data_IF_030279535703
#
_entry.id   IF_030279535703
#
_cell.length_a   1.000
_cell.length_b   1.000
_cell.length_c   1.000
_cell.angle_alpha   90.00
_cell.angle_beta   90.00
_cell.angle_gamma   90.00
#
_symmetry.space_group_name_H-M   'P 1'
#
loop_
_entity.id
_entity.type
_entity.pdbx_description
1 polymer ?
#
# COMPACT_ATOMS: atom_id res chain seq x y z
N UNK A 1 -43.04 91.35 6.51
CA UNK A 1 -43.60 89.70 6.92
C UNK A 1 -42.64 88.81 5.92
N UNK A 2 -41.85 88.21 6.44
CA UNK A 2 -40.77 87.38 5.53
C UNK A 2 -41.98 86.23 5.11
N UNK A 3 -40.90 85.67 4.11
CA UNK A 3 -41.63 84.25 3.22
C UNK A 3 -40.19 83.64 2.74
N UNK A 4 -40.00 82.71 3.68
CA UNK A 4 -38.35 81.88 3.59
C UNK A 4 -39.45 80.48 2.69
N UNK A 5 -38.43 79.88 2.56
CA UNK A 5 -38.23 78.12 2.54
C UNK A 5 -38.81 77.21 1.29
N UNK A 6 -38.64 76.67 0.34
CA UNK A 6 -37.95 75.60 0.78
C UNK A 6 -37.38 74.72 -0.71
N UNK A 7 -35.73 75.01 -1.03
CA UNK A 7 -35.47 74.32 -1.92
C UNK A 7 -35.15 72.45 -1.55
N UNK A 8 -35.79 71.72 -2.30
CA UNK A 8 -35.91 70.22 -2.77
C UNK A 8 -34.51 69.73 -3.30
N UNK A 9 -33.87 69.47 -2.19
CA UNK A 9 -32.24 68.41 -2.76
C UNK A 9 -32.53 67.09 -2.74
N UNK A 10 -32.92 66.37 -3.83
CA UNK A 10 -33.19 65.03 -4.02
C UNK A 10 -31.78 64.32 -4.19
N UNK A 11 -31.28 63.79 -3.33
CA UNK A 11 -30.03 62.94 -3.10
C UNK A 11 -30.74 61.04 -3.79
N UNK A 12 -30.17 61.00 -5.04
CA UNK A 12 -30.26 59.86 -5.36
C UNK A 12 -28.89 59.09 -5.05
N UNK A 13 -29.15 58.50 -4.05
CA UNK A 13 -28.61 57.09 -3.50
C UNK A 13 -27.79 56.31 -4.61
N UNK A 14 -27.05 56.12 -5.04
CA UNK A 14 -26.59 55.13 -5.52
C UNK A 14 -26.08 53.81 -5.19
N UNK A 15 -27.21 52.89 -4.71
CA UNK A 15 -26.70 51.45 -4.55
C UNK A 15 -25.91 50.35 -5.26
N UNK A 16 -24.48 50.45 -5.07
CA UNK A 16 -24.11 49.47 -5.36
C UNK A 16 -23.87 48.39 -5.15
N UNK A 17 -24.55 47.60 -5.89
CA UNK A 17 -25.01 46.18 -5.46
C UNK A 17 -23.61 45.19 -6.21
N UNK A 18 -22.53 45.11 -5.12
CA UNK A 18 -21.73 44.15 -5.93
C UNK A 18 -22.12 42.69 -5.27
N UNK A 19 -22.58 42.09 -7.01
CA UNK A 19 -22.75 40.84 -7.12
C UNK A 19 -21.68 40.05 -6.35
N UNK A 20 -22.27 39.61 -5.49
CA UNK A 20 -21.08 37.86 -4.74
C UNK A 20 -20.99 36.54 -5.97
N UNK A 21 -20.21 36.54 -6.86
CA UNK A 21 -20.50 35.11 -7.68
C UNK A 21 -20.13 34.62 -6.82
N UNK A 22 -21.75 34.00 -5.95
CA UNK A 22 -21.53 32.62 -5.05
C UNK A 22 -21.12 31.32 -6.93
N UNK A 23 -20.48 30.93 -6.65
CA UNK A 23 -20.43 29.88 -7.40
C UNK A 23 -21.28 28.40 -6.78
N UNK A 24 -22.24 27.83 -7.84
CA UNK A 24 -22.68 27.48 -7.56
C UNK A 24 -21.81 26.22 -7.40
N UNK A 25 -21.98 25.56 -6.54
CA UNK A 25 -21.23 24.09 -5.96
C UNK A 25 -21.79 22.83 -7.37
N UNK A 26 -21.64 22.68 -7.99
CA UNK A 26 -22.84 21.47 -8.42
C UNK A 26 -22.98 20.51 -7.78
N UNK A 27 -23.90 19.65 -7.48
CA UNK A 27 -24.66 18.78 -6.39
C UNK A 27 -23.24 17.43 -6.54
N UNK A 28 -22.71 16.62 -5.46
CA UNK A 28 -22.21 15.73 -5.86
C UNK A 28 -22.92 14.61 -6.88
N UNK A 29 -22.42 14.41 -7.90
CA UNK A 29 -22.85 13.19 -9.13
C UNK A 29 -22.05 11.60 -8.58
N UNK A 30 -22.94 10.61 -8.78
CA UNK A 30 -22.09 9.28 -8.76
C UNK A 30 -21.27 9.06 -9.51
N UNK A 31 -19.87 8.69 -9.71
CA UNK A 31 -19.16 8.28 -10.96
C UNK A 31 -18.56 6.46 -10.40
N UNK A 32 -19.10 6.10 -11.92
CA UNK A 32 -18.85 4.54 -11.51
C UNK A 32 -17.55 4.15 -11.33
N UNK A 33 -16.69 2.91 -11.35
CA UNK A 33 -15.69 2.36 -11.29
C UNK A 33 -15.00 2.42 -12.38
N UNK A 34 -15.48 2.07 -13.46
CA UNK A 34 -15.35 1.72 -14.52
C UNK A 34 -14.13 3.58 -15.34
N UNK A 35 -15.19 4.41 -14.83
CA UNK A 35 -14.66 5.77 -15.70
C UNK A 35 -13.38 5.61 -15.61
N UNK A 36 -12.59 5.78 -16.55
CA UNK A 36 -11.19 6.58 -17.03
C UNK A 36 -10.52 7.27 -16.15
N UNK A 37 -11.23 8.17 -15.50
CA UNK A 37 -10.29 9.09 -14.45
C UNK A 37 -9.91 8.08 -13.52
N UNK A 38 -10.35 7.13 -13.17
CA UNK A 38 -9.49 6.28 -11.96
C UNK A 38 -8.52 5.55 -12.76
N UNK A 39 -7.22 5.73 -11.46
CA UNK A 39 -6.17 4.98 -11.87
C UNK A 39 -6.11 4.02 -10.42
N UNK A 40 -6.03 2.76 -11.21
CA UNK A 40 -5.93 1.53 -10.40
C UNK A 40 -4.79 0.81 -10.02
N UNK A 41 -4.05 0.71 -8.77
CA UNK A 41 -2.51 0.15 -9.06
C UNK A 41 -2.19 -0.81 -7.90
N UNK A 42 -1.68 -2.01 -8.32
CA UNK A 42 -1.61 -3.22 -7.02
C UNK A 42 -2.47 -4.59 -7.28
N UNK A 43 -2.99 -5.89 -6.73
CA UNK A 43 -3.76 -6.85 -7.24
C UNK A 43 -4.32 -6.60 -7.00
N UNK A 44 -5.59 -6.05 -8.37
CA UNK A 44 -6.76 -5.78 -8.38
C UNK A 44 -7.61 -7.37 -8.74
N UNK A 45 -8.47 -7.34 -8.82
CA UNK A 45 -8.89 -8.21 -9.78
C UNK A 45 -10.57 -7.34 -10.80
N UNK A 46 -10.06 -7.53 -12.20
CA UNK A 46 -11.22 -6.73 -13.04
C UNK A 46 -11.89 -7.91 -13.24
N UNK A 47 -12.30 -8.75 -12.84
CA UNK A 47 -13.76 -9.51 -13.44
C UNK A 47 -14.84 -8.85 -13.68
N UNK A 48 -14.95 -8.10 -12.75
CA UNK A 48 -16.34 -7.07 -12.64
C UNK A 48 -15.88 -5.64 -13.44
N UNK A 49 -15.88 -5.07 -14.29
CA UNK A 49 -15.30 -3.60 -14.16
C UNK A 49 -16.21 -2.98 -13.45
N UNK A 50 -17.28 -2.78 -13.28
CA UNK A 50 -18.27 -2.35 -12.25
C UNK A 50 -17.80 -2.12 -10.63
N UNK A 51 -17.08 -3.48 -10.40
CA UNK A 51 -16.96 -3.72 -8.99
C UNK A 51 -15.47 -4.44 -9.06
N UNK A 52 -14.29 -3.66 -9.26
CA UNK A 52 -13.02 -3.52 -9.38
C UNK A 52 -12.80 -4.20 -7.63
N UNK A 53 -11.90 -5.14 -7.13
CA UNK A 53 -11.64 -5.52 -5.89
C UNK A 53 -10.32 -5.60 -5.87
N UNK A 54 -9.77 -4.40 -4.56
CA UNK A 54 -8.68 -4.96 -3.96
C UNK A 54 -8.25 -5.51 -3.45
N UNK A 55 -7.02 -6.29 -3.88
CA UNK A 55 -6.54 -7.63 -3.12
C UNK A 55 -5.77 -7.20 -1.85
N UNK A 56 -4.38 -7.57 -2.37
CA UNK A 56 -3.20 -7.21 -1.72
C UNK A 56 -3.19 -5.39 -0.68
N UNK A 57 -2.66 -5.84 0.34
CA UNK A 57 -2.26 -4.54 0.95
C UNK A 57 -1.60 -3.45 0.09
N UNK A 58 -1.26 -2.38 0.59
CA UNK A 58 -0.97 -1.28 0.00
C UNK A 58 -1.88 -1.47 -1.87
N UNK A 59 -2.66 -2.05 -2.70
CA UNK A 59 -3.45 -1.84 -3.51
C UNK A 59 -4.31 -0.47 -3.73
N UNK A 60 -4.48 0.63 -4.12
CA UNK A 60 -4.86 1.60 -4.34
C UNK A 60 -5.55 2.32 -5.53
N UNK A 61 -6.20 3.26 -5.28
CA UNK A 61 -6.82 3.89 -6.57
C UNK A 61 -6.62 5.46 -6.63
N UNK A 62 -6.27 5.97 -7.45
CA UNK A 62 -6.13 7.69 -7.46
C UNK A 62 -7.23 8.38 -8.52
N UNK A 63 -7.46 9.33 -8.07
CA UNK A 63 -8.45 10.04 -9.15
C UNK A 63 -8.28 11.67 -8.44
N UNK A 64 -8.76 12.61 -9.39
CA UNK A 64 -8.76 13.78 -9.10
C UNK A 64 -10.30 14.18 -8.65
N UNK A 65 -10.61 15.06 -8.20
CA UNK A 65 -12.19 15.44 -8.13
C UNK A 65 -12.25 17.29 -8.29
N UNK A 66 -13.27 18.05 -8.46
CA UNK A 66 -13.48 19.56 -7.82
C UNK A 66 -14.74 19.34 -7.53
N UNK A 67 -14.17 20.04 -6.21
CA UNK A 67 -15.47 20.79 -5.70
C UNK A 67 -15.13 20.96 -3.79
N UNK A 68 -15.86 20.94 -3.18
CA UNK A 68 -15.90 20.84 -1.67
C UNK A 68 -16.05 19.49 -0.94
N UNK A 69 -16.46 17.96 -1.27
CA UNK A 69 -16.22 16.77 -0.54
C UNK A 69 -16.21 16.11 -1.88
N UNK A 70 -16.18 15.02 -1.29
CA UNK A 70 -16.21 13.29 -1.91
C UNK A 70 -16.62 12.20 -1.31
N UNK A 71 -17.37 11.48 -1.27
CA UNK A 71 -17.64 10.36 -0.69
C UNK A 71 -17.36 8.81 -1.60
N UNK A 72 -16.95 8.26 -0.83
CA UNK A 72 -16.64 6.82 -0.82
C UNK A 72 -17.41 5.55 -1.14
N UNK A 73 -17.71 4.96 -2.42
CA UNK A 73 -18.74 3.87 -2.17
C UNK A 73 -17.75 2.82 -2.16
N UNK A 74 -18.01 1.88 -1.23
CA UNK A 74 -17.04 0.10 -0.88
C UNK A 74 -18.06 -1.07 -0.41
N UNK A 75 -17.23 -2.10 -0.81
CA UNK A 75 -18.08 -3.15 -0.11
C UNK A 75 -16.81 -3.85 0.26
N UNK A 76 -16.94 -4.50 2.25
CA UNK A 76 -16.16 -5.27 2.30
C UNK A 76 -16.44 -6.96 2.19
N UNK A 77 -15.30 -7.43 1.57
CA UNK A 77 -15.58 -8.81 1.73
C UNK A 77 -16.38 -9.52 3.10
N UNK A 78 -15.74 -9.05 4.28
CA UNK A 78 -15.95 -9.65 5.55
C UNK A 78 -15.90 -11.25 5.52
N UNK A 79 -14.59 -11.46 4.90
CA UNK A 79 -13.98 -12.98 4.72
C UNK A 79 -13.78 -13.47 6.92
N UNK A 80 -14.46 -14.96 5.88
CA UNK A 80 -14.72 -15.68 7.62
C UNK A 80 -15.87 -15.11 8.63
N UNK A 81 -16.80 -13.76 7.84
CA UNK A 81 -18.25 -13.43 8.42
C UNK A 81 -16.77 -12.67 9.50
N UNK A 82 -16.17 -12.46 10.51
CA UNK A 82 -15.36 -11.56 11.20
C UNK A 82 -13.91 -10.84 10.69
N UNK A 83 -13.71 -11.21 9.66
CA UNK A 83 -12.85 -9.75 9.04
C UNK A 83 -13.05 -8.54 8.61
N UNK A 84 -12.26 -7.40 8.40
CA UNK A 84 -12.65 -6.03 8.35
C UNK A 84 -11.78 -5.56 7.18
N UNK A 85 -11.17 -4.64 6.41
CA UNK A 85 -10.44 -4.18 5.86
C UNK A 85 -10.56 -2.83 6.87
N UNK A 86 -9.43 -1.98 5.79
CA UNK A 86 -9.23 -0.72 6.62
C UNK A 86 -8.94 -0.10 5.10
N UNK A 87 -9.09 1.15 4.94
CA UNK A 87 -8.61 2.12 3.74
C UNK A 87 -7.65 3.07 4.20
N UNK A 88 -6.62 3.75 3.85
CA UNK A 88 -6.16 4.46 4.20
C UNK A 88 -6.53 5.46 3.31
N UNK A 89 -6.58 7.33 3.66
CA UNK A 89 -7.25 8.28 2.91
C UNK A 89 -6.31 9.14 3.01
N UNK A 90 -5.61 9.52 1.30
CA UNK A 90 -4.93 10.37 1.14
C UNK A 90 -5.61 11.62 0.46
N UNK A 91 -5.73 12.84 0.96
CA UNK A 91 -6.03 13.88 -0.06
C UNK A 91 -5.08 15.13 -0.21
N UNK A 92 -4.87 15.99 -1.29
CA UNK A 92 -3.60 16.53 -1.50
C UNK A 92 -2.28 16.45 -1.24
N UNK A 93 -1.98 14.76 -1.35
CA UNK A 93 -1.26 14.75 -1.08
C UNK A 93 -0.81 14.43 0.43
N UNK A 94 -1.80 14.70 1.70
CA UNK A 94 -1.71 14.73 2.95
C UNK A 94 -2.83 13.65 3.41
N UNK A 95 -2.20 12.98 4.07
CA UNK A 95 -2.96 11.65 4.96
C UNK A 95 -3.93 11.98 5.61
N UNK A 96 -5.10 11.71 5.09
CA UNK A 96 -5.93 11.98 6.29
C UNK A 96 -6.44 10.78 7.35
N UNK A 97 -6.11 10.08 7.78
CA UNK A 97 -6.07 8.61 8.61
C UNK A 97 -6.80 7.07 8.03
N UNK A 98 -6.91 6.60 8.34
CA UNK A 98 -7.72 5.12 7.96
C UNK A 98 -9.51 4.99 8.54
N UNK A 99 -10.22 4.70 7.36
CA UNK A 99 -11.38 4.19 7.97
C UNK A 99 -12.02 2.78 8.32
N UNK A 100 -12.53 2.05 9.22
CA UNK A 100 -12.65 1.16 9.56
C UNK A 100 -13.59 0.64 8.41
N UNK A 101 -14.25 -0.60 7.81
CA UNK A 101 -15.08 -1.15 7.13
C UNK A 101 -15.83 -2.05 7.79
N UNK A 102 -15.86 -1.92 9.52
CA UNK A 102 -15.81 -2.97 9.96
C UNK A 102 -17.98 -2.83 10.26
N UNK A 103 -18.72 -1.66 9.61
CA UNK A 103 -20.10 -1.84 9.67
C UNK A 103 -21.01 -1.58 8.61
N UNK A 104 -20.17 -2.71 7.71
CA UNK A 104 -20.54 -2.64 6.09
C UNK A 104 -21.02 -1.53 5.39
N UNK A 105 -20.75 0.00 5.85
CA UNK A 105 -21.49 1.07 5.11
C UNK A 105 -21.59 0.82 3.76
N UNK A 106 -22.31 1.50 3.13
CA UNK A 106 -22.22 1.54 1.54
C UNK A 106 -21.35 2.63 1.63
N UNK A 107 -21.28 3.69 2.23
CA UNK A 107 -21.30 5.07 1.78
C UNK A 107 -19.86 5.68 2.74
N UNK A 108 -19.00 6.45 2.61
CA UNK A 108 -18.03 6.82 3.21
C UNK A 108 -17.60 8.12 3.43
N UNK A 109 -17.50 8.62 3.74
CA UNK A 109 -17.46 9.99 3.45
C UNK A 109 -15.93 10.21 3.41
N UNK A 110 -15.23 10.61 2.81
CA UNK A 110 -13.34 10.94 2.60
C UNK A 110 -13.03 12.63 2.84
N UNK A 111 -13.78 13.46 2.13
CA UNK A 111 -13.65 14.57 1.91
C UNK A 111 -14.50 15.34 2.25
N UNK A 112 -14.96 16.90 3.15
CA UNK A 112 -15.60 17.27 3.36
C UNK A 112 -14.88 18.81 3.97
N UNK A 113 -15.82 20.05 3.84
CA UNK A 113 -15.45 21.05 4.08
C UNK A 113 -14.22 21.68 3.42
N UNK A 114 -13.53 21.35 2.17
CA UNK A 114 -12.79 21.60 1.28
C UNK A 114 -13.15 22.86 0.41
N UNK A 115 -12.13 23.61 0.38
CA UNK A 115 -12.05 25.21 -0.70
C UNK A 115 -12.51 24.54 -2.14
N UNK A 116 -13.46 25.36 -2.81
CA UNK A 116 -13.93 24.52 -4.30
C UNK A 116 -12.98 24.80 -5.40
N UNK A 117 -11.96 23.81 -5.39
CA UNK A 117 -10.59 23.70 -6.12
C UNK A 117 -10.82 22.08 -6.63
N UNK A 118 -9.89 22.00 -7.55
CA UNK A 118 -8.91 20.39 -7.75
C UNK A 118 -8.15 19.91 -6.92
N UNK A 119 -8.76 18.97 -6.47
CA UNK A 119 -8.29 17.91 -5.40
C UNK A 119 -7.74 16.31 -6.05
N UNK A 120 -6.88 16.30 -5.50
CA UNK A 120 -6.25 14.81 -5.66
C UNK A 120 -6.50 13.74 -4.62
N UNK A 121 -6.73 12.74 -4.27
CA UNK A 121 -7.25 11.44 -3.95
C UNK A 121 -6.70 10.46 -4.49
N UNK A 122 -6.02 9.73 -3.22
CA UNK A 122 -5.23 8.26 -2.76
C UNK A 122 -6.21 7.52 -1.85
N UNK A 123 -6.83 6.65 -1.91
CA UNK A 123 -7.56 5.12 -1.48
C UNK A 123 -6.86 4.31 -1.39
N UNK A 124 -6.07 4.17 -0.60
CA UNK A 124 -4.79 2.77 -0.42
C UNK A 124 -5.75 1.63 0.90
N UNK A 125 -5.80 0.39 0.37
CA UNK A 125 -5.93 -0.85 1.21
C UNK A 125 -5.24 -1.00 2.17
N UNK A 126 -5.75 -0.81 3.41
CA UNK A 126 -4.04 -0.92 4.42
C UNK A 126 -4.20 -2.27 5.08
N UNK A 127 -5.37 -2.97 5.02
CA UNK A 127 -5.11 -4.65 5.39
C UNK A 127 -4.53 -5.36 4.54
N UNK A 128 -3.93 -6.25 4.76
CA UNK A 128 -3.43 -7.48 3.46
C UNK A 128 -4.34 -8.80 3.30
N UNK A 129 -4.05 -9.52 2.14
CA UNK A 129 -5.10 -10.32 1.32
C UNK A 129 -5.51 -11.32 1.95
N UNK A 130 -5.22 -11.66 3.08
CA UNK A 130 -5.54 -12.93 3.89
C UNK A 130 -6.74 -12.17 5.01
N UNK A 131 -6.72 -10.46 4.69
CA UNK A 131 -7.83 -10.33 5.66
C UNK A 131 -9.16 -10.23 4.50
N UNK A 132 -8.87 -10.23 3.61
CA UNK A 132 -9.97 -10.44 2.44
C UNK A 132 -9.87 -9.27 1.84
N UNK A 133 -10.67 -8.93 0.22
CA UNK A 133 -10.74 -7.68 -0.53
C UNK A 133 -11.83 -6.91 0.36
N UNK A 134 -11.26 -5.34 -0.59
CA UNK A 134 -12.28 -4.32 -1.35
C UNK A 134 -12.86 -4.07 -2.54
N UNK A 135 -14.14 -4.31 -2.71
CA UNK A 135 -15.42 -4.08 -3.86
C UNK A 135 -14.95 -2.36 -3.90
N UNK A 136 -14.73 -1.88 -4.47
CA UNK A 136 -15.13 -0.54 -5.45
C UNK A 136 -15.87 -0.25 -5.62
N UNK A 137 -17.07 0.25 -5.66
CA UNK A 137 -18.32 0.88 -6.25
C UNK A 137 -18.32 2.36 -6.98
N UNK A 138 -17.56 2.87 -6.36
CA UNK A 138 -17.42 4.19 -6.84
C UNK A 138 -17.39 5.53 -6.03
N UNK A 139 -17.39 6.85 -6.54
CA UNK A 139 -17.22 8.02 -6.14
C UNK A 139 -18.69 8.43 -5.93
N UNK A 140 -18.78 9.86 -4.89
CA UNK A 140 -20.12 10.65 -5.07
C UNK A 140 -18.79 12.35 -4.86
N UNK A 141 -19.05 12.63 -6.09
CA UNK A 141 -18.02 14.26 -5.82
C UNK A 141 -19.11 15.19 -7.01
N UNK A 142 -18.43 16.30 -7.18
CA UNK A 142 -19.37 17.13 -8.13
C UNK A 142 -18.73 17.05 -9.37
N UNK A 143 -17.29 16.64 -9.52
CA UNK A 143 -17.18 16.42 -11.08
C UNK A 143 -15.83 15.42 -10.49
N UNK A 144 -15.48 14.76 -11.27
CA UNK A 144 -14.39 13.83 -10.99
C UNK A 144 -13.31 14.32 -12.79
N UNK A 145 -12.27 13.66 -12.39
CA UNK A 145 -11.03 14.50 -13.11
C UNK A 145 -10.16 13.18 -12.85
N UNK A 146 -9.43 13.21 -14.07
CA UNK A 146 -7.86 12.58 -14.31
C UNK A 146 -7.03 12.69 -13.33
N UNK A 147 -5.95 12.07 -12.61
CA UNK A 147 -4.82 12.26 -12.08
C UNK A 147 -4.12 12.84 -13.20
N UNK A 148 -2.89 14.00 -13.25
CA UNK A 148 -2.00 14.44 -14.17
C UNK A 148 -0.72 13.65 -13.91
N UNK A 149 -0.28 13.65 -12.69
CA UNK A 149 0.61 12.98 -12.01
C UNK A 149 1.25 11.78 -12.22
N UNK A 150 1.58 11.13 -13.13
CA UNK A 150 1.89 9.19 -12.71
C UNK A 150 2.71 9.55 -12.52
N UNK A 151 3.68 8.40 -11.76
CA UNK A 151 5.24 8.08 -11.26
C UNK A 151 5.28 6.87 -12.95
N UNK A 152 6.65 7.60 -13.19
CA UNK A 152 7.42 6.61 -14.02
C UNK A 152 7.73 5.51 -13.91
N UNK A 153 8.41 5.47 -12.54
CA UNK A 153 9.03 4.29 -11.87
C UNK A 153 8.17 3.62 -11.17
N UNK A 154 8.72 2.41 -10.89
CA UNK A 154 7.80 0.68 -10.52
C UNK A 154 8.46 0.45 -9.18
N UNK A 155 7.82 -0.01 -8.17
CA UNK A 155 9.00 -1.03 -7.56
C UNK A 155 8.01 -2.21 -7.04
N UNK A 156 7.92 -3.45 -7.08
CA UNK A 156 7.15 -4.31 -6.20
C UNK A 156 8.30 -4.43 -4.95
N UNK A 157 7.35 -4.80 -4.41
CA UNK A 157 7.83 -5.45 -2.79
C UNK A 157 6.96 -6.28 -2.51
N UNK A 158 8.56 -7.65 -2.37
CA UNK A 158 8.18 -8.94 -1.94
C UNK A 158 8.08 -8.83 -0.79
N UNK A 159 7.74 -9.70 0.43
CA UNK A 159 7.50 -9.50 1.61
C UNK A 159 6.69 -10.69 2.66
N UNK A 160 6.52 -10.15 3.83
CA UNK A 160 5.80 -10.90 4.99
C UNK A 160 4.95 -9.70 5.54
N UNK A 161 4.22 -9.86 7.13
CA UNK A 161 4.21 -9.12 7.40
C UNK A 161 4.23 -7.84 7.69
N UNK A 162 6.06 -7.26 8.12
CA UNK A 162 6.79 -6.24 7.26
C UNK A 162 6.23 -5.34 6.53
N UNK A 163 5.93 -5.88 5.52
CA UNK A 163 5.76 -5.47 4.17
C UNK A 163 4.40 -5.17 4.13
N UNK A 164 3.67 -5.84 4.57
CA UNK A 164 2.05 -5.46 4.70
C UNK A 164 1.92 -4.21 5.77
N UNK A 165 2.78 -3.63 6.76
CA UNK A 165 2.83 -2.82 7.50
C UNK A 165 1.80 -3.27 8.69
N UNK A 166 1.87 -4.47 9.20
CA UNK A 166 1.05 -4.80 10.40
C UNK A 166 1.86 -4.47 11.58
N UNK A 167 1.35 -4.17 12.79
CA UNK A 167 1.87 -3.90 13.81
C UNK A 167 2.09 -2.18 13.57
N UNK A 168 2.16 -1.72 13.07
CA UNK A 168 2.42 -0.46 12.38
C UNK A 168 2.01 0.72 12.89
N UNK A 169 0.05 0.87 12.55
CA UNK A 169 -0.83 2.20 12.95
C UNK A 169 -1.59 1.68 14.69
N UNK A 170 -0.78 2.02 15.47
CA UNK A 170 -1.60 2.63 17.02
C UNK A 170 -2.64 3.37 16.79
N UNK A 171 -2.94 3.97 15.55
CA UNK A 171 -4.07 5.56 15.78
C UNK A 171 -5.75 4.57 15.70
N UNK A 172 -6.57 4.92 16.68
CA UNK A 172 -7.70 4.06 17.05
C UNK A 172 -7.61 3.14 17.88
N UNK A 173 -6.88 2.03 17.48
CA UNK A 173 -7.00 0.57 18.15
C UNK A 173 -5.17 0.02 18.86
N UNK A 174 -5.11 0.24 20.19
CA UNK A 174 -3.78 -0.06 20.85
C UNK A 174 -3.52 -1.67 20.80
N UNK A 175 -2.32 -1.66 20.88
CA UNK A 175 -1.64 -3.47 20.76
C UNK A 175 -2.78 -3.90 21.84
N UNK A 176 -2.74 -5.10 21.56
CA UNK A 176 -3.17 -6.30 22.09
C UNK A 176 -4.82 -5.71 22.69
N UNK A 177 -5.44 -4.61 21.69
CA UNK A 177 -7.10 -4.50 22.19
C UNK A 177 -7.89 -5.06 21.13
N UNK A 178 -7.40 -5.45 20.26
CA UNK A 178 -7.82 -5.45 19.09
C UNK A 178 -7.71 -6.78 18.09
N UNK A 179 -8.40 -6.92 16.97
CA UNK A 179 -8.28 -8.24 16.39
C UNK A 179 -6.41 -8.11 15.72
N UNK A 180 -5.83 -8.71 15.24
CA UNK A 180 -4.29 -8.78 14.85
C UNK A 180 -4.22 -7.54 13.77
N UNK A 181 -4.93 -7.61 13.05
CA UNK A 181 -4.88 -6.82 11.63
C UNK A 181 -5.32 -5.60 12.11
N UNK A 182 -5.86 -5.51 13.14
CA UNK A 182 -6.37 -3.93 13.63
C UNK A 182 -5.32 -2.69 13.32
N UNK A 183 -3.74 -3.16 13.60
CA UNK A 183 -2.85 -2.34 13.00
C UNK A 183 -2.08 -2.14 11.84
N UNK A 184 -2.95 -2.52 10.93
CA UNK A 184 -1.97 -2.96 9.85
C UNK A 184 -2.35 -1.33 8.96
N UNK A 185 -1.22 -0.74 8.50
CA UNK A 185 -1.28 0.61 7.80
C UNK A 185 -0.27 0.47 6.56
N UNK A 186 -0.78 -0.81 5.40
CA UNK A 186 0.34 -0.82 4.10
C UNK A 186 0.65 0.94 3.41
N UNK A 187 -0.05 1.90 4.01
CA UNK A 187 0.52 3.22 3.09
C UNK A 187 1.34 3.57 3.75
N UNK A 188 1.41 3.32 4.83
CA UNK A 188 2.49 4.15 5.84
C UNK A 188 3.84 3.04 6.20
N UNK A 189 3.80 1.64 5.61
CA UNK A 189 4.57 0.92 5.63
C UNK A 189 5.67 1.48 4.79
N UNK A 190 7.15 0.82 4.79
CA UNK A 190 8.38 1.30 4.64
C UNK A 190 8.57 0.83 2.98
N UNK A 191 7.96 0.39 1.96
CA UNK A 191 7.38 -0.11 0.73
C UNK A 191 7.57 1.31 0.03
N UNK A 192 5.54 1.76 0.52
CA UNK A 192 4.87 2.93 -0.19
C UNK A 192 5.86 3.59 0.17
N UNK A 193 5.92 3.87 1.20
CA UNK A 193 6.60 5.24 2.14
C UNK A 193 8.01 5.74 0.74
N UNK A 194 9.04 4.46 0.39
CA UNK A 194 10.05 4.58 -0.53
C UNK A 194 9.51 4.95 -1.37
N UNK A 195 8.44 4.21 -2.09
CA UNK A 195 7.81 4.30 -2.95
C UNK A 195 7.65 5.90 -3.37
N UNK A 196 7.16 6.80 -2.75
CA UNK A 196 6.36 8.25 -2.90
C UNK A 196 7.56 9.05 -2.57
N UNK A 197 8.73 8.42 -2.08
CA UNK A 197 9.91 9.49 -1.85
C UNK A 197 10.73 9.59 -3.17
N UNK A 198 10.74 7.88 -3.94
CA UNK A 198 11.20 7.86 -5.29
C UNK A 198 10.63 8.42 -6.69
N UNK A 199 9.55 8.90 -6.28
CA UNK A 199 8.06 9.26 -7.04
C UNK A 199 8.08 8.20 -7.82
N UNK A 200 7.46 6.54 -7.42
CA UNK A 200 7.24 5.37 -7.81
C UNK A 200 5.93 4.67 -7.81
N UNK A 201 5.43 4.10 -8.34
CA UNK A 201 4.59 3.10 -7.92
C UNK A 201 4.59 2.31 -7.18
N UNK A 202 3.64 1.69 -6.21
CA UNK A 202 4.25 0.39 -5.29
C UNK A 202 2.94 -0.58 -5.77
N UNK A 203 3.88 -2.04 -5.61
CA UNK A 203 2.84 -3.17 -5.71
C UNK A 203 3.70 -4.02 -4.64
N UNK A 204 2.59 -4.56 -3.92
CA UNK A 204 2.91 -5.20 -2.61
C UNK A 204 2.34 -6.68 -2.87
N UNK A 205 3.34 -7.45 -2.86
CA UNK A 205 3.12 -8.83 -2.95
C UNK A 205 3.42 -9.47 -1.71
N UNK A 206 3.02 -9.29 -0.45
CA UNK A 206 3.41 -9.99 0.74
C UNK A 206 1.86 -10.34 1.14
N UNK A 207 2.22 -11.43 2.51
CA UNK A 207 1.33 -11.86 3.35
C UNK A 207 2.30 -12.10 4.98
N UNK A 208 1.31 -11.89 5.69
CA UNK A 208 2.00 -12.32 7.16
C UNK A 208 1.82 -13.64 7.57
N UNK A 209 3.40 -13.85 8.11
CA UNK A 209 3.40 -15.36 8.58
C UNK A 209 4.30 -15.94 7.58
N UNK A 210 4.11 -15.66 6.73
CA UNK A 210 4.88 -16.25 5.42
C UNK A 210 6.20 -16.34 5.36
N UNK A 211 7.23 -17.28 4.98
CA UNK A 211 8.29 -17.38 4.26
C UNK A 211 8.77 -18.38 3.05
N UNK A 212 9.62 -17.85 3.08
CA UNK A 212 10.35 -18.63 1.51
C UNK A 212 10.47 -20.05 1.59
N UNK A 213 11.17 -20.77 2.76
CA UNK A 213 11.17 -21.90 2.70
C UNK A 213 9.83 -22.66 3.48
N UNK A 214 9.75 -22.01 4.80
CA UNK A 214 8.41 -22.05 5.41
C UNK A 214 7.99 -20.69 6.08
N UNK A 215 7.12 -20.86 7.13
CA UNK A 215 5.95 -19.80 7.69
C UNK A 215 6.30 -19.75 9.32
N UNK A 216 5.92 -18.91 9.90
CA UNK A 216 6.15 -18.36 11.07
C UNK A 216 5.57 -19.92 12.10
N UNK A 217 4.61 -20.23 11.95
CA UNK A 217 3.87 -21.60 12.69
C UNK A 217 3.64 -22.49 11.52
N UNK A 218 3.72 -22.73 10.31
CA UNK A 218 3.34 -23.58 9.69
C UNK A 218 4.46 -24.02 8.71
N UNK A 219 4.36 -25.27 8.01
CA UNK A 219 5.63 -25.32 7.06
C UNK A 219 5.35 -24.84 5.50
N UNK A 220 4.10 -24.19 5.40
CA UNK A 220 3.71 -23.80 4.15
C UNK A 220 1.82 -23.03 4.17
N UNK A 221 1.60 -23.01 2.85
CA UNK A 221 2.24 -22.28 1.88
C UNK A 221 2.46 -21.68 1.99
N UNK A 222 3.82 -21.57 1.74
CA UNK A 222 5.21 -20.30 1.51
C UNK A 222 5.04 -19.28 0.74
N UNK A 223 5.38 -18.20 0.97
CA UNK A 223 4.91 -17.21 -0.40
C UNK A 223 5.18 -16.92 -2.21
N UNK A 224 6.55 -18.45 -2.44
CA UNK A 224 6.66 -18.98 -3.43
C UNK A 224 5.70 -19.57 -3.48
N UNK A 225 4.79 -20.24 -2.62
CA UNK A 225 3.73 -21.01 -3.67
C UNK A 225 2.32 -20.20 -3.91
N UNK A 226 2.18 -19.14 -3.57
CA UNK A 226 1.39 -18.51 -3.53
C UNK A 226 1.26 -17.07 -4.07
N UNK A 227 2.92 -16.81 -4.79
CA UNK A 227 2.97 -15.57 -5.55
C UNK A 227 2.41 -15.52 -6.53
N UNK A 228 2.11 -16.28 -7.48
CA UNK A 228 1.46 -16.28 -8.77
C UNK A 228 -0.35 -16.20 -9.08
N UNK A 229 -0.48 -16.52 -7.72
CA UNK A 229 -2.13 -16.04 -7.38
C UNK A 229 -2.54 -14.88 -7.18
N UNK A 230 -3.44 -14.51 -7.39
CA UNK A 230 -4.05 -13.01 -7.70
C UNK A 230 -3.97 -12.27 -6.24
N UNK A 231 -4.76 -13.70 -5.52
CA UNK A 231 -5.12 -13.63 -4.22
C UNK A 231 -3.80 -14.29 -3.20
N UNK A 232 -2.99 -14.38 -3.25
CA UNK A 232 -1.55 -14.63 -2.93
C UNK A 232 -2.24 -15.47 -1.51
N UNK A 233 -2.99 -16.67 -2.13
CA UNK A 233 -3.72 -17.71 -1.35
C UNK A 233 -3.45 -19.35 -1.96
N UNK A 234 -3.99 -20.24 -2.23
CA UNK A 234 -3.63 -21.33 -2.59
C UNK A 234 -4.64 -21.61 -4.02
N UNK A 235 -5.17 -20.64 -3.76
CA UNK A 235 -6.34 -20.80 -5.22
C UNK A 235 -5.54 -20.31 -5.96
N UNK A 236 -5.87 -20.89 -6.91
CA UNK A 236 -4.69 -20.97 -8.63
C UNK A 236 -5.70 -20.80 -9.83
N UNK A 237 -6.99 -20.82 -9.36
CA UNK A 237 -8.21 -20.32 -10.41
C UNK A 237 -7.74 -18.98 -11.10
N UNK A 238 -7.25 -18.17 -10.00
CA UNK A 238 -6.71 -16.71 -10.57
C UNK A 238 -5.33 -16.55 -10.28
N UNK A 239 -5.02 -16.42 -11.33
CA UNK A 239 -3.28 -15.43 -11.65
C UNK A 239 -3.01 -14.40 -11.20
N UNK A 240 -2.20 -14.00 -10.68
CA UNK A 240 -2.23 -12.31 -10.86
C UNK A 240 -1.14 -12.72 -12.76
N UNK A 241 -1.81 -11.51 -13.42
CA UNK A 241 -1.31 -10.93 -14.66
C UNK A 241 -0.16 -10.17 -14.69
N UNK A 242 1.41 -10.73 -14.42
CA UNK A 242 2.76 -9.89 -14.57
C UNK A 242 2.90 -8.86 -15.12
N UNK A 243 2.10 -9.02 -16.62
CA UNK A 243 2.12 -7.99 -17.42
C UNK A 243 1.10 -6.51 -17.04
N UNK A 244 0.30 -6.39 -16.27
CA UNK A 244 -0.53 -5.73 -15.64
C UNK A 244 0.15 -4.51 -14.83
N UNK A 245 1.55 -4.83 -14.06
CA UNK A 245 2.66 -4.35 -13.35
C UNK A 245 3.89 -4.56 -13.74
N UNK A 246 5.05 -3.49 -14.35
CA UNK A 246 6.43 -4.27 -14.65
C UNK A 246 6.98 -3.01 -13.62
N UNK A 247 7.82 -4.22 -12.85
CA UNK A 247 8.80 -3.33 -11.85
C UNK A 247 9.78 -2.76 -12.53
N UNK A 248 10.32 -1.89 -12.36
CA UNK A 248 11.82 -1.22 -12.68
C UNK A 248 12.94 -2.24 -11.40
N UNK A 249 12.22 -2.03 -9.99
CA UNK A 249 13.24 -2.65 -9.25
C UNK A 249 11.80 -3.72 -7.93
N UNK A 250 12.94 -4.61 -7.66
CA UNK A 250 12.20 -5.49 -7.13
C UNK A 250 12.76 -5.84 -5.45
N UNK A 251 11.91 -5.80 -4.84
CA UNK A 251 12.48 -5.55 -3.02
C UNK A 251 12.22 -6.83 -2.56
N UNK A 252 13.02 -7.78 -2.04
CA UNK A 252 12.69 -9.04 -1.67
C UNK A 252 12.96 -8.97 -0.23
N UNK A 253 12.22 -8.90 0.45
CA UNK A 253 12.27 -8.32 1.87
C UNK A 253 11.35 -10.17 2.74
N UNK A 254 12.02 -11.33 2.95
CA UNK A 254 11.79 -12.29 3.62
C UNK A 254 12.74 -13.02 4.46
N UNK A 255 12.62 -13.98 5.22
CA UNK A 255 13.48 -15.03 6.04
C UNK A 255 13.21 -14.26 7.99
N UNK A 256 12.04 -13.22 8.00
CA UNK A 256 11.70 -13.38 9.26
C UNK A 256 11.18 -14.84 9.75
N UNK A 257 10.21 -15.29 8.99
CA UNK A 257 9.35 -15.93 9.92
C UNK A 257 10.35 -17.65 9.30
N UNK A 258 11.21 -17.33 8.69
CA UNK A 258 11.73 -18.80 8.17
C UNK A 258 12.83 -19.08 9.65
N UNK A 259 13.45 -17.85 9.94
CA UNK A 259 14.13 -18.35 11.51
C UNK A 259 13.43 -17.48 12.42
N UNK A 260 12.27 -17.51 12.77
CA UNK A 260 11.71 -17.27 14.05
C UNK A 260 11.05 -18.46 14.68
N UNK A 261 11.01 -18.60 15.88
CA UNK A 261 11.49 -19.32 16.64
C UNK A 261 9.25 -19.56 16.93
N UNK A 262 8.58 -19.37 16.11
CA UNK A 262 6.81 -19.16 16.42
C UNK A 262 6.28 -19.15 17.86
N UNK A 263 5.52 -19.79 17.85
CA UNK A 263 4.49 -19.59 19.22
C UNK A 263 4.76 -21.08 20.13
N UNK A 264 5.47 -22.14 19.49
CA UNK A 264 5.43 -23.27 19.92
C UNK A 264 4.15 -24.19 19.29
N UNK A 265 3.26 -23.67 19.02
CA UNK A 265 1.99 -24.67 18.50
C UNK A 265 2.13 -25.64 17.23
N UNK A 266 3.67 -25.19 16.78
CA UNK A 266 4.54 -25.94 15.56
C UNK A 266 5.13 -26.49 15.78
N UNK A 267 5.58 -27.42 16.03
CA UNK A 267 7.15 -28.39 16.42
C UNK A 267 8.48 -27.86 15.14
N UNK A 268 9.00 -26.78 15.42
CA UNK A 268 10.06 -26.39 14.25
C UNK A 268 11.49 -27.35 14.29
N UNK A 269 11.68 -27.38 12.70
CA UNK A 269 13.46 -28.60 13.18
C UNK A 269 14.16 -27.10 12.82
N UNK A 270 15.20 -27.42 12.54
CA UNK A 270 16.78 -26.55 12.76
C UNK A 270 16.40 -25.89 10.84
N UNK A 271 17.12 -24.83 10.63
CA UNK A 271 16.75 -24.43 9.42
C UNK A 271 17.73 -25.12 8.77
N UNK A 272 17.69 -25.70 7.88
CA UNK A 272 18.59 -26.05 6.71
C UNK A 272 18.81 -24.94 5.85
N UNK A 273 20.18 -24.92 5.84
CA UNK A 273 21.11 -23.32 5.22
C UNK A 273 20.50 -23.51 3.33
N UNK A 274 21.10 -25.39 3.07
CA UNK A 274 21.06 -25.82 1.56
C UNK A 274 19.79 -25.68 1.14
N UNK A 275 18.38 -26.08 1.97
CA UNK A 275 17.37 -25.96 1.07
C UNK A 275 16.66 -24.52 1.57
N UNK A 276 16.88 -24.02 2.50
CA UNK A 276 16.71 -22.20 2.41
C UNK A 276 17.33 -21.65 1.11
N UNK A 277 18.48 -21.95 0.66
CA UNK A 277 19.18 -21.04 -0.53
C UNK A 277 18.50 -21.72 -1.44
N UNK A 278 18.36 -22.92 -1.49
CA UNK A 278 17.70 -23.69 -2.85
C UNK A 278 16.37 -23.08 -3.04
N UNK A 279 15.45 -22.80 -2.13
CA UNK A 279 14.05 -22.23 -2.12
C UNK A 279 14.04 -20.79 -2.77
N UNK A 280 14.71 -20.20 -1.92
CA UNK A 280 15.25 -18.63 -2.79
C UNK A 280 15.91 -18.41 -3.94
N UNK A 281 16.77 -19.38 -4.39
CA UNK A 281 17.04 -19.38 -5.70
C UNK A 281 15.75 -19.68 -6.47
N UNK A 282 15.17 -20.66 -6.60
CA UNK A 282 14.58 -21.09 -7.36
C UNK A 282 12.97 -20.09 -7.28
N UNK A 283 12.95 -19.19 -6.27
CA UNK A 283 11.93 -18.43 -6.46
C UNK A 283 12.75 -16.68 -7.44
N UNK A 284 14.02 -16.32 -6.90
CA UNK A 284 14.28 -15.28 -8.03
C UNK A 284 14.74 -15.67 -9.07
N UNK A 285 14.69 -16.92 -9.46
CA UNK A 285 14.89 -17.38 -10.72
C UNK A 285 13.68 -17.41 -11.37
N UNK A 286 12.00 -17.75 -10.92
CA UNK A 286 10.66 -17.62 -11.18
C UNK A 286 10.48 -16.15 -11.52
N UNK A 287 11.06 -14.83 -10.25
CA UNK A 287 10.63 -13.51 -10.11
C UNK A 287 11.50 -12.82 -11.72
N UNK A 288 12.87 -13.40 -12.15
CA UNK A 288 13.68 -13.26 -13.08
C UNK A 288 13.20 -13.28 -14.29
N UNK A 289 12.51 -14.52 -14.61
CA UNK A 289 12.00 -15.34 -16.15
C UNK A 289 10.75 -14.07 -16.25
N UNK A 290 10.34 -13.96 -15.29
CA UNK A 290 9.03 -13.06 -15.76
C UNK A 290 8.89 -11.36 -15.68
N UNK A 291 10.30 -10.94 -15.02
CA UNK A 291 10.91 -9.54 -14.70
C UNK A 291 12.25 -9.42 -15.35
N UNK A 292 12.73 -9.90 -16.52
CA UNK A 292 13.55 -9.96 -16.92
C UNK A 292 14.53 -8.77 -17.05
N UNK A 293 13.84 -7.49 -16.73
CA UNK A 293 14.62 -6.28 -16.97
C UNK A 293 15.03 -5.65 -15.55
N UNK A 294 13.91 -5.85 -14.62
CA UNK A 294 13.88 -5.34 -13.24
C UNK A 294 15.42 -5.52 -12.41
N UNK A 295 15.88 -4.88 -11.76
CA UNK A 295 17.06 -4.84 -10.95
C UNK A 295 16.29 -5.37 -9.88
N UNK A 296 16.56 -6.97 -9.10
CA UNK A 296 16.08 -7.26 -7.66
C UNK A 296 17.21 -7.20 -6.68
N UNK A 297 16.55 -6.41 -5.35
CA UNK A 297 17.20 -6.15 -4.65
C UNK A 297 16.78 -7.10 -3.05
N UNK A 298 17.73 -8.04 -2.79
CA UNK A 298 17.09 -9.46 -1.57
C UNK A 298 17.95 -8.74 -0.29
N UNK A 299 16.98 -8.42 0.21
CA UNK A 299 16.63 -7.41 1.95
C UNK A 299 16.90 -8.95 2.95
N UNK A 300 17.68 -8.55 4.25
CA UNK A 300 17.68 -8.86 5.32
C UNK A 300 16.42 -8.85 6.02
N UNK A 301 15.99 -9.59 7.06
CA UNK A 301 15.09 -8.82 7.48
C UNK A 301 15.74 -8.07 8.42
N UNK A 302 14.17 -6.43 8.86
CA UNK A 302 14.70 -5.55 9.49
C UNK A 302 14.21 -6.03 10.99
N UNK A 303 13.14 -6.81 11.60
CA UNK A 303 13.67 -7.85 12.56
C UNK A 303 14.31 -8.49 13.50
N UNK A 304 15.03 -9.40 12.73
CA UNK A 304 16.11 -10.28 12.86
C UNK A 304 17.25 -9.60 13.62
N UNK A 305 18.00 -9.88 14.88
CA UNK A 305 19.36 -9.01 15.65
C UNK A 305 20.04 -10.38 15.49
N UNK A 306 21.48 -10.31 16.05
CA UNK A 306 22.25 -11.25 16.39
C UNK A 306 22.73 -11.90 15.10
N UNK A 307 22.78 -13.38 15.79
CA UNK A 307 23.12 -14.78 15.18
C UNK A 307 21.87 -15.29 13.81
N UNK A 308 20.23 -14.95 14.17
CA UNK A 308 19.81 -15.14 12.96
C UNK A 308 19.78 -14.11 12.03
N UNK A 309 20.35 -12.66 12.41
CA UNK A 309 20.90 -11.70 11.40
C UNK A 309 21.77 -12.03 10.50
N UNK A 310 23.11 -12.57 11.14
CA UNK A 310 24.26 -12.87 10.62
C UNK A 310 23.74 -14.36 9.70
N UNK A 311 23.47 -15.30 10.18
CA UNK A 311 23.26 -16.41 9.53
C UNK A 311 22.15 -16.05 8.10
N UNK A 312 20.88 -15.35 8.00
CA UNK A 312 20.25 -14.63 7.23
C UNK A 312 20.88 -13.63 6.28
N UNK A 313 22.04 -12.84 5.92
CA UNK A 313 23.28 -12.20 5.35
C UNK A 313 23.62 -13.15 5.08
N UNK A 314 24.34 -14.38 4.92
CA UNK A 314 25.10 -15.33 4.74
C UNK A 314 24.28 -16.12 3.84
N UNK A 315 23.37 -16.51 4.04
CA UNK A 315 22.39 -17.06 3.02
C UNK A 315 21.92 -16.18 1.31
N UNK A 316 21.26 -15.54 1.84
CA UNK A 316 21.10 -14.21 1.23
C UNK A 316 22.35 -14.34 0.14
N UNK A 317 23.68 -13.91 0.90
CA UNK A 317 24.56 -13.73 -0.01
C UNK A 317 25.01 -14.77 -0.48
N UNK A 318 25.18 -16.23 -0.21
CA UNK A 318 24.92 -17.37 -1.09
C UNK A 318 23.79 -17.34 -2.57
N UNK A 319 22.53 -16.94 -1.99
CA UNK A 319 21.88 -16.91 -3.51
C UNK A 319 22.34 -15.48 -4.22
N UNK A 320 22.56 -14.75 -4.00
CA UNK A 320 22.79 -13.51 -5.04
C UNK A 320 24.04 -14.01 -5.70
N UNK A 321 25.36 -14.61 -4.66
CA UNK A 321 26.70 -14.95 -5.82
C UNK A 321 25.92 -16.30 -6.45
N UNK A 322 25.15 -17.07 -6.23
CA UNK A 322 24.92 -17.96 -7.33
C UNK A 322 24.05 -17.00 -8.24
N UNK A 323 22.90 -16.58 -8.27
CA UNK A 323 22.42 -15.65 -9.43
C UNK A 323 23.53 -14.85 -10.03
N UNK A 324 25.01 -14.57 -9.76
CA UNK A 324 25.43 -13.65 -10.65
C UNK A 324 26.59 -14.41 -11.12
N UNK A 325 26.98 -15.46 -10.24
CA UNK A 325 28.04 -16.35 -10.75
C UNK A 325 27.42 -17.81 -11.92
N UNK A 326 26.80 -18.38 -11.39
CA UNK A 326 25.57 -19.99 -11.95
C UNK A 326 24.77 -19.16 -13.52
N UNK A 327 23.92 -18.33 -12.20
CA UNK A 327 23.01 -18.13 -13.61
C UNK A 327 23.35 -16.67 -14.57
N UNK A 328 24.66 -15.85 -14.23
CA UNK A 328 25.22 -14.85 -14.92
C UNK A 328 24.14 -13.70 -14.55
N UNK A 329 23.39 -13.41 -13.54
CA UNK A 329 22.39 -12.18 -13.31
C UNK A 329 23.08 -11.38 -13.10
N UNK A 330 23.80 -10.15 -13.03
CA UNK A 330 24.35 -9.21 -12.68
C UNK A 330 23.50 -8.06 -12.16
N UNK A 331 22.38 -8.15 -12.77
CA UNK A 331 21.39 -7.14 -12.18
C UNK A 331 20.08 -7.41 -10.41
N UNK A 332 20.89 -8.29 -9.63
CA UNK A 332 20.71 -8.51 -8.88
C UNK A 332 21.72 -7.90 -7.52
N UNK A 333 20.96 -7.55 -6.36
CA UNK A 333 22.05 -6.75 -5.26
C UNK A 333 21.17 -7.28 -3.84
N UNK A 334 22.19 -7.17 -2.93
CA UNK A 334 21.67 -7.60 -1.55
C UNK A 334 21.65 -6.13 -0.54
N UNK A 335 20.68 -5.98 0.15
CA UNK A 335 20.77 -4.98 1.43
C UNK A 335 20.81 -5.68 2.72
N UNK A 336 21.62 -5.07 3.55
CA UNK A 336 21.57 -5.65 4.49
C UNK A 336 20.97 -4.57 6.04
N UNK A 337 19.63 -5.00 6.60
CA UNK A 337 19.88 -4.09 7.72
C UNK A 337 20.65 -4.36 9.15
N UNK A 338 21.26 -3.58 9.35
CA UNK A 338 21.67 -3.21 10.98
C UNK A 338 21.25 -3.18 11.67
N UNK A 339 20.01 -2.82 11.69
CA UNK A 339 19.26 -2.16 13.07
C UNK A 339 17.92 -3.26 13.05
N UNK A 340 17.37 -3.59 14.20
CA UNK A 340 15.90 -4.74 14.36
C UNK A 340 15.36 -3.37 14.70
N UNK A 341 13.86 -3.69 14.20
CA UNK A 341 12.80 -2.71 14.28
C UNK A 341 11.96 -3.22 14.66
N UNK A 342 11.45 -2.96 15.81
CA UNK A 342 10.31 -3.81 16.62
C UNK A 342 9.47 -3.03 17.74
N UNK A 343 9.51 -1.67 17.46
CA UNK A 343 8.95 -0.87 18.39
C UNK A 343 7.06 -1.00 18.23
N UNK A 344 6.97 -1.60 17.52
CA UNK A 344 5.32 -1.43 17.40
C UNK A 344 4.58 -2.90 17.76
N UNK A 345 3.45 -3.37 17.22
CA UNK A 345 2.64 -4.43 17.64
C UNK A 345 3.60 -5.65 17.41
N UNK A 346 3.44 -6.75 18.84
CA UNK A 346 3.95 -8.30 18.50
C UNK A 346 5.24 -8.06 17.78
N UNK A 347 6.14 -7.18 18.44
CA UNK A 347 7.70 -6.62 18.15
C UNK A 347 7.63 -6.29 16.71
N UNK A 348 6.58 -5.98 15.88
CA UNK A 348 6.75 -5.33 14.44
C UNK A 348 7.45 -4.44 14.81
N UNK A 349 7.80 -3.69 13.17
CA UNK A 349 8.04 -2.06 13.27
C UNK A 349 6.95 -1.29 13.70
N UNK A 350 6.87 -0.52 14.15
CA UNK A 350 6.31 0.78 14.34
C UNK A 350 6.25 1.94 13.05
N UNK A 351 5.17 3.10 13.03
CA UNK A 351 5.49 3.88 11.99
C UNK A 351 6.83 4.86 11.77
N UNK A 352 7.58 4.77 13.16
CA UNK A 352 8.87 5.95 13.30
C UNK A 352 10.04 4.58 12.22
N UNK A 353 9.69 3.32 13.09
CA UNK A 353 11.09 2.11 12.49
C UNK A 353 10.68 2.63 11.09
N UNK A 354 9.46 2.18 10.91
CA UNK A 354 9.08 2.31 8.88
C UNK A 354 9.65 3.10 8.10
N UNK A 355 9.75 5.00 8.51
CA UNK A 355 10.58 5.84 8.14
C UNK A 355 11.95 5.54 8.06
N UNK A 356 12.98 5.03 9.34
CA UNK A 356 14.12 4.68 9.42
C UNK A 356 14.23 3.66 8.48
N UNK A 357 13.64 2.65 8.04
CA UNK A 357 13.60 1.54 7.31
C UNK A 357 14.09 2.27 5.64
N UNK A 358 12.73 2.98 5.87
CA UNK A 358 12.73 3.98 4.26
C UNK A 358 13.91 4.61 4.23
N UNK A 359 13.91 5.64 5.27
CA UNK A 359 15.07 6.29 4.92
C UNK A 359 16.87 5.69 4.78
N UNK A 360 16.87 4.41 5.18
CA UNK A 360 17.78 3.70 4.92
C UNK A 360 17.71 2.77 3.79
N UNK A 361 16.87 2.55 2.77
CA UNK A 361 16.62 1.54 1.92
C UNK A 361 16.88 2.57 0.94
N UNK A 362 16.21 4.42 0.62
CA UNK A 362 16.56 4.85 -0.25
C UNK A 362 17.49 5.26 -1.16
N UNK A 363 18.79 5.43 -0.13
CA UNK A 363 20.24 5.97 -0.94
C UNK A 363 20.77 4.61 -1.78
N UNK A 364 19.96 3.25 -0.62
CA UNK A 364 20.65 2.12 -1.73
C UNK A 364 19.59 1.76 -3.22
N UNK A 365 18.43 2.22 -2.93
CA UNK A 365 17.69 2.13 -3.93
C UNK A 365 18.37 3.10 -5.45
N UNK A 366 19.13 4.50 -4.93
CA UNK A 366 19.17 5.71 -6.09
C UNK A 366 20.28 4.89 -6.38
N UNK A 367 21.30 4.34 -5.47
CA UNK A 367 22.39 3.94 -6.20
C UNK A 367 22.12 3.37 -7.28
N UNK A 368 21.65 1.74 -6.50
CA UNK A 368 21.24 0.67 -7.42
C UNK A 368 20.95 0.66 -8.95
N UNK A 369 19.48 1.85 -8.89
CA UNK A 369 18.95 2.41 -9.97
C UNK A 369 19.54 3.59 -11.01
N UNK A 370 20.46 4.12 -10.49
CA UNK A 370 20.51 5.51 -11.03
C UNK A 370 19.31 6.60 -10.89
N UNK A 371 18.96 6.56 -9.67
CA UNK A 371 17.63 7.48 -9.62
C UNK A 371 17.83 8.40 -9.22
#
# INVERSE_FOLDING_TARGET
MRKTLIANFIVISIIFISGCSNGTSKLPSYHAPDNPAFRYTGRIDFNNPLNPKLISAGSYIQFGFKGTSCDLRVKDQHLYNENYNYLSIVIDGEYKGRISLKNDSAIYKIAENLENKNHTTLICKATEASIGYVEFSGVNCSELIPVSNIPARKIEFIGNSITCGMGLDLTGVPCDSGKWFDQHNAYLAYGPLASRRLNADWLLSSVSGLGVFRNWNSPGPTLPMVYQNLYLNTDSTMRFDVRTFKPDLISICLGTNDFSDGDGSYKRTELDSAVFVEHYINFVKYIRHHNPQARICCLTSPMNSGEKNDKLKSYISAVVNHMQQAEKDEKINMFAFTTAYINGCGYHPDERDHQMMADDLIPFYKSTMGW
#
